data_IF_591714246948
#
_entry.id   IF_591714246948
#
_cell.length_a   1.000
_cell.length_b   1.000
_cell.length_c   1.000
_cell.angle_alpha   90.00
_cell.angle_beta   90.00
_cell.angle_gamma   90.00
#
_symmetry.space_group_name_H-M   'P 1'
#
loop_
_entity.id
_entity.type
_entity.pdbx_description
1 polymer ?
#
# COMPACT_ATOMS: atom_id res chain seq x y z
N UNK A 1 -18.93 -13.37 -8.90
CA UNK A 1 -18.02 -13.76 -7.77
C UNK A 1 -16.46 -13.14 -8.02
N UNK A 2 -15.65 -12.92 -6.86
CA UNK A 2 -14.80 -12.03 -6.92
C UNK A 2 -13.57 -13.03 -6.10
N UNK A 3 -12.73 -13.73 -6.21
CA UNK A 3 -11.75 -14.00 -5.99
C UNK A 3 -12.35 -15.48 -4.91
N UNK A 4 -13.40 -15.96 -5.71
CA UNK A 4 -14.43 -16.97 -5.47
C UNK A 4 -15.26 -16.82 -4.44
N UNK A 5 -15.77 -15.22 -4.23
CA UNK A 5 -16.92 -14.74 -2.90
C UNK A 5 -17.83 -14.07 -3.67
N UNK A 6 -19.09 -14.19 -3.19
CA UNK A 6 -20.16 -13.53 -3.86
C UNK A 6 -20.34 -12.03 -3.11
N UNK A 7 -20.06 -10.62 -4.50
CA UNK A 7 -19.88 -9.65 -3.92
C UNK A 7 -21.14 -8.62 -3.07
N UNK A 8 -22.15 -9.64 -3.28
CA UNK A 8 -23.40 -8.99 -2.43
C UNK A 8 -23.24 -9.51 -1.01
N UNK A 9 -23.21 -10.83 -0.95
CA UNK A 9 -23.41 -11.85 0.37
C UNK A 9 -21.81 -11.95 1.02
N UNK A 10 -21.00 -11.57 0.36
CA UNK A 10 -19.30 -11.66 0.67
C UNK A 10 -18.53 -10.88 0.87
N UNK A 11 -18.87 -9.26 1.22
CA UNK A 11 -18.52 -8.14 0.75
C UNK A 11 -17.15 -8.10 0.74
N UNK A 12 -17.08 -8.13 2.62
CA UNK A 12 -15.87 -8.09 3.73
C UNK A 12 -14.52 -9.30 3.36
N UNK A 13 -15.25 -10.44 2.46
CA UNK A 13 -14.13 -11.43 2.09
C UNK A 13 -13.50 -11.12 0.90
N UNK A 14 -14.18 -10.31 -0.09
CA UNK A 14 -13.93 -9.72 -1.29
C UNK A 14 -12.84 -8.85 -1.12
N UNK A 15 -13.00 -7.63 0.01
CA UNK A 15 -12.02 -6.77 0.22
C UNK A 15 -11.36 -7.42 0.77
N UNK A 16 -10.95 -8.04 1.47
CA UNK A 16 -9.95 -8.58 2.21
C UNK A 16 -8.30 -9.32 1.25
N UNK A 17 -9.18 -9.77 0.05
CA UNK A 17 -8.13 -10.49 -1.15
C UNK A 17 -7.88 -9.31 -2.20
N UNK A 18 -8.56 -8.09 -2.66
CA UNK A 18 -8.08 -7.54 -3.30
C UNK A 18 -7.77 -5.66 -2.71
N UNK A 19 -7.17 -4.85 -3.73
CA UNK A 19 -6.40 -4.16 -3.42
C UNK A 19 -7.29 -3.10 -4.33
N UNK A 20 -8.01 -1.96 -3.67
CA UNK A 20 -8.46 -0.85 -4.83
C UNK A 20 -6.80 0.24 -5.11
N UNK A 21 -7.11 0.22 -6.20
CA UNK A 21 -5.68 1.38 -6.98
C UNK A 21 -7.02 2.16 -7.68
N UNK A 22 -6.97 3.55 -7.15
CA UNK A 22 -7.66 4.77 -7.24
C UNK A 22 -6.98 5.54 -8.59
N UNK A 23 -7.91 6.25 -9.56
CA UNK A 23 -7.16 7.11 -10.29
C UNK A 23 -6.39 8.39 -9.38
N UNK A 24 -5.93 8.41 -8.35
CA UNK A 24 -4.83 9.27 -7.08
C UNK A 24 -4.60 7.77 -6.89
N UNK A 25 -3.14 7.70 -6.48
CA UNK A 25 -2.75 6.95 -5.83
C UNK A 25 -3.17 7.18 -4.24
N UNK A 26 -3.64 6.31 -3.53
CA UNK A 26 -4.07 6.17 -2.26
C UNK A 26 -3.08 6.40 -1.55
N UNK A 27 -2.13 7.30 -1.52
CA UNK A 27 -1.09 7.50 -0.74
C UNK A 27 -1.04 8.88 0.15
N UNK A 28 -0.89 9.51 1.35
CA UNK A 28 -1.09 10.24 1.95
C UNK A 28 0.69 10.88 1.57
N UNK A 29 -0.13 12.02 1.06
CA UNK A 29 1.28 13.12 0.56
C UNK A 29 1.91 14.01 1.58
N UNK A 30 1.58 13.99 3.06
CA UNK A 30 2.73 14.03 3.73
C UNK A 30 3.33 12.89 4.59
N UNK A 31 2.78 11.91 4.11
CA UNK A 31 3.87 10.88 4.55
C UNK A 31 4.85 10.84 3.85
N UNK A 32 5.77 9.65 4.17
CA UNK A 32 6.99 9.75 3.29
C UNK A 32 6.30 8.43 2.85
N UNK A 33 7.37 7.81 1.50
CA UNK A 33 7.06 6.66 1.00
C UNK A 33 7.19 5.24 2.24
N UNK A 34 7.97 5.06 2.87
CA UNK A 34 7.88 3.97 4.39
C UNK A 34 6.91 4.20 5.20
N UNK A 35 6.38 4.97 5.61
CA UNK A 35 5.66 5.66 6.23
C UNK A 35 4.18 4.95 5.66
N UNK A 36 3.87 5.74 4.07
CA UNK A 36 2.82 4.86 3.25
C UNK A 36 2.79 3.44 3.42
N UNK A 37 3.49 2.54 3.57
CA UNK A 37 3.81 1.69 2.95
C UNK A 37 3.20 0.88 4.30
N UNK A 38 3.89 1.65 5.54
CA UNK A 38 3.79 1.13 7.17
C UNK A 38 2.36 1.07 7.77
N UNK A 39 1.59 2.51 6.98
CA UNK A 39 0.16 2.43 7.04
C UNK A 39 -0.66 1.62 6.77
N UNK A 40 -0.50 1.39 4.88
CA UNK A 40 -0.93 -0.07 4.23
C UNK A 40 -0.99 -1.39 5.45
N UNK A 41 0.04 -2.00 5.43
CA UNK A 41 0.17 -2.35 5.95
C UNK A 41 -0.40 -2.92 7.63
N UNK A 42 -0.30 -1.18 8.37
CA UNK A 42 -1.36 -2.05 9.08
C UNK A 42 -2.97 -1.79 9.11
N UNK A 43 -3.49 -1.98 8.44
CA UNK A 43 -4.76 -1.42 7.69
C UNK A 43 -5.15 -2.59 7.02
N UNK A 44 -4.10 -3.68 6.44
CA UNK A 44 -4.20 -4.95 6.55
C UNK A 44 -3.96 -6.04 7.28
N UNK A 45 -3.43 -5.64 8.45
CA UNK A 45 -3.42 -6.34 9.82
C UNK A 45 -2.04 -7.10 9.44
N UNK A 46 -0.92 -6.87 9.28
CA UNK A 46 -0.09 -7.66 9.01
C UNK A 46 0.95 -7.94 9.95
N UNK A 47 0.93 -7.17 11.06
CA UNK A 47 1.25 -6.81 12.28
C UNK A 47 2.91 -5.99 12.32
N UNK A 48 3.53 -5.67 13.34
CA UNK A 48 4.27 -4.46 13.30
C UNK A 48 5.43 -4.87 12.61
N UNK A 49 5.71 -5.78 13.03
CA UNK A 49 7.05 -6.63 12.48
C UNK A 49 7.53 -6.90 11.08
N UNK A 50 6.05 -7.80 10.50
CA UNK A 50 5.75 -7.66 9.31
C UNK A 50 5.85 -7.03 8.34
N UNK A 51 5.04 -5.92 8.86
CA UNK A 51 5.07 -4.44 8.28
C UNK A 51 5.93 -3.47 7.86
N UNK A 52 7.04 -3.54 8.53
CA UNK A 52 8.19 -3.08 8.59
C UNK A 52 9.06 -3.71 7.49
N UNK A 53 8.84 -5.22 7.51
CA UNK A 53 10.04 -5.82 6.72
C UNK A 53 9.47 -5.58 4.78
N UNK A 54 8.26 -5.95 5.36
CA UNK A 54 7.33 -5.29 3.60
C UNK A 54 7.25 -4.50 3.19
N UNK A 55 7.33 -3.24 4.16
CA UNK A 55 7.82 -2.09 3.34
C UNK A 55 9.15 -1.63 2.85
N UNK A 56 9.96 -2.44 3.84
CA UNK A 56 11.54 -2.06 3.10
C UNK A 56 11.66 -3.08 1.69
N UNK A 57 11.27 -4.21 1.92
CA UNK A 57 11.26 -5.21 0.54
C UNK A 57 10.41 -4.72 -0.45
N UNK A 58 9.23 -3.73 -0.87
CA UNK A 58 7.94 -2.93 -1.54
C UNK A 58 9.10 -1.74 -1.67
N UNK A 59 9.57 -0.64 -1.27
CA UNK A 59 10.56 0.05 -1.48
C UNK A 59 11.92 -0.46 -2.27
N UNK A 60 12.66 -1.50 -2.05
CA UNK A 60 13.61 -1.95 -3.20
C UNK A 60 12.84 -2.59 -4.44
N UNK A 61 11.99 -3.34 -4.23
CA UNK A 61 11.33 -3.93 -5.43
C UNK A 61 10.73 -2.55 -6.98
N UNK A 62 10.54 -1.65 -5.79
CA UNK A 62 10.27 -0.24 -6.98
C UNK A 62 10.80 0.37 -7.15
N UNK A 63 12.56 0.33 -6.95
CA UNK A 63 13.44 1.19 -7.10
C UNK A 63 13.41 2.50 -6.09
N UNK A 64 12.56 2.38 -5.20
CA UNK A 64 12.13 3.40 -3.89
C UNK A 64 13.04 3.40 -3.06
N UNK A 65 14.24 3.12 -2.64
CA UNK A 65 14.61 2.87 -1.57
C UNK A 65 15.68 4.31 -1.01
N UNK A 66 15.59 5.11 -2.24
CA UNK A 66 16.79 6.48 -2.26
C UNK A 66 15.39 7.66 -1.52
N UNK A 67 14.28 7.40 -2.03
CA UNK A 67 13.15 7.94 -2.50
C UNK A 67 12.68 7.88 -0.54
N UNK A 68 13.11 6.56 -0.01
CA UNK A 68 11.86 6.09 1.04
C UNK A 68 11.37 7.34 1.88
N UNK A 69 12.42 7.59 2.46
CA UNK A 69 12.40 8.93 3.46
C UNK A 69 11.94 10.53 3.39
N UNK A 70 11.53 10.70 1.97
CA UNK A 70 11.57 11.83 1.56
C UNK A 70 9.51 11.88 1.43
N UNK A 71 9.20 12.76 1.56
CA UNK A 71 7.42 12.90 1.57
C UNK A 71 6.98 12.93 0.52
N UNK A 72 5.79 12.07 0.05
CA UNK A 72 5.39 11.50 -0.79
C UNK A 72 4.65 12.59 -1.96
N UNK A 73 4.23 13.93 -1.54
CA UNK A 73 4.40 14.74 -1.93
C UNK A 73 5.68 15.09 -3.10
N UNK A 74 6.77 14.77 -2.59
CA UNK A 74 8.13 15.11 -3.46
C UNK A 74 8.29 14.29 -4.53
N UNK A 75 7.53 13.01 -4.66
CA UNK A 75 7.21 12.28 -5.60
C UNK A 75 7.20 12.77 -6.89
N UNK A 76 7.68 12.10 -8.37
CA UNK A 76 7.10 12.33 -9.06
C UNK A 76 5.70 11.60 -9.59
N UNK A 77 5.04 11.78 -10.65
CA UNK A 77 4.00 10.82 -10.87
C UNK A 77 4.26 9.23 -10.96
N UNK A 78 5.20 9.12 -11.44
CA UNK A 78 5.52 7.73 -11.73
C UNK A 78 6.06 7.13 -10.63
N UNK A 79 6.71 7.92 -9.60
CA UNK A 79 6.95 7.12 -8.32
C UNK A 79 5.80 6.90 -7.44
N UNK A 80 4.76 7.82 -7.42
CA UNK A 80 3.39 7.62 -7.07
C UNK A 80 2.33 6.65 -7.18
N UNK A 81 2.49 5.72 -8.24
CA UNK A 81 1.79 4.96 -8.99
C UNK A 81 2.10 3.63 -8.28
#
# INVERSE_FOLDING_TARGET
TVAGFDVRRQSKEVRRRIGLTGQYAAVDERLTGRENLRLIGTLYHLGKTATRARADELLELLDLTDAANRAVKTYSGGMRR
#
